data_IF_584981269033
#
_entry.id   IF_584981269033
#
_cell.length_a   1.000
_cell.length_b   1.000
_cell.length_c   1.000
_cell.angle_alpha   90.00
_cell.angle_beta   90.00
_cell.angle_gamma   90.00
#
_symmetry.space_group_name_H-M   'P 1'
#
loop_
_entity.id
_entity.type
_entity.pdbx_description
1 polymer ?
#
# COMPACT_ATOMS: atom_id res chain seq x y z
N UNK A 1 -2.62 -23.01 -6.24
CA UNK A 1 -1.94 -24.03 -4.35
C UNK A 1 -1.08 -23.13 -3.70
N UNK A 2 -0.04 -22.22 -4.24
CA UNK A 2 0.90 -21.74 -3.93
C UNK A 2 0.38 -20.46 -2.71
N UNK A 3 -0.71 -19.74 -3.50
CA UNK A 3 -1.09 -18.61 -2.70
C UNK A 3 -2.07 -19.19 -1.02
N UNK A 4 -2.64 -20.40 -1.32
CA UNK A 4 -3.92 -20.52 -0.45
C UNK A 4 -2.30 -21.04 1.01
N UNK A 5 -1.20 -21.89 0.61
CA UNK A 5 -0.79 -21.84 1.32
C UNK A 5 -0.08 -20.94 1.89
N UNK A 6 0.42 -19.82 1.32
CA UNK A 6 1.22 -18.46 2.01
C UNK A 6 0.37 -17.87 2.60
N UNK A 7 -1.57 -17.65 2.20
CA UNK A 7 -1.96 -17.05 3.48
C UNK A 7 -2.44 -17.72 4.47
N UNK A 8 -2.02 -19.05 4.56
CA UNK A 8 -2.53 -19.41 5.91
C UNK A 8 -1.15 -19.20 6.62
N UNK A 9 -0.11 -19.56 6.11
CA UNK A 9 1.08 -18.99 6.74
C UNK A 9 1.30 -17.54 7.64
N UNK A 10 0.95 -16.64 6.75
CA UNK A 10 0.75 -15.37 7.26
C UNK A 10 -0.51 -15.09 7.81
N UNK A 11 -1.32 -16.35 7.90
CA UNK A 11 -2.38 -15.78 8.70
C UNK A 11 -2.61 -16.42 10.22
N UNK A 12 -1.43 -17.81 10.32
CA UNK A 12 -0.41 -18.34 11.40
C UNK A 12 0.11 -17.45 12.14
N UNK A 13 0.90 -16.83 11.36
CA UNK A 13 2.04 -15.91 11.77
C UNK A 13 1.98 -14.30 12.50
N UNK A 14 0.15 -14.03 11.96
CA UNK A 14 -0.28 -12.91 12.78
C UNK A 14 -1.01 -13.34 13.72
N UNK A 15 -1.74 -14.36 13.89
CA UNK A 15 -2.17 -14.93 15.05
C UNK A 15 -0.91 -15.67 16.01
N UNK A 16 0.19 -15.39 15.67
CA UNK A 16 1.28 -16.00 16.70
C UNK A 16 2.55 -14.58 17.27
N UNK A 17 1.88 -13.48 16.96
CA UNK A 17 2.57 -11.89 17.22
C UNK A 17 3.56 -12.32 16.21
N UNK A 18 4.01 -12.70 15.37
CA UNK A 18 5.63 -12.66 14.40
C UNK A 18 5.12 -11.31 13.52
N UNK A 19 4.12 -11.10 12.85
CA UNK A 19 3.85 -9.72 12.36
C UNK A 19 4.39 -8.72 13.03
N UNK A 20 4.70 -7.84 11.86
CA UNK A 20 4.87 -6.61 12.78
C UNK A 20 3.61 -5.13 11.96
N UNK A 21 3.05 -4.28 12.70
CA UNK A 21 2.22 -3.75 11.96
C UNK A 21 3.59 -2.62 11.05
N UNK A 22 2.42 -2.19 9.82
CA UNK A 22 3.58 -1.76 8.66
C UNK A 22 3.19 0.29 9.35
N UNK A 23 4.23 0.82 9.60
CA UNK A 23 4.45 1.89 10.37
C UNK A 23 5.27 2.62 9.10
N UNK A 24 5.29 4.35 8.99
CA UNK A 24 6.09 5.19 8.40
C UNK A 24 7.40 5.40 8.88
N UNK A 25 7.17 5.19 10.03
CA UNK A 25 8.68 5.51 10.65
C UNK A 25 9.72 3.72 10.33
N UNK A 26 8.88 2.57 9.82
CA UNK A 26 9.53 1.09 9.42
C UNK A 26 10.21 1.58 7.79
N UNK A 27 9.96 2.84 7.01
CA UNK A 27 10.12 2.53 6.00
C UNK A 27 11.40 2.47 5.35
N UNK A 28 12.11 3.68 6.35
CA UNK A 28 13.88 3.55 6.16
C UNK A 28 14.60 2.47 6.17
N UNK A 29 14.27 1.36 7.24
CA UNK A 29 14.73 0.42 7.83
C UNK A 29 14.13 -1.21 6.63
N UNK A 30 13.35 -0.80 5.66
CA UNK A 30 12.49 -1.87 4.60
C UNK A 30 12.79 -1.81 3.16
N UNK A 31 13.38 -0.36 3.28
CA UNK A 31 13.41 -0.13 1.48
C UNK A 31 14.55 -1.39 0.86
N UNK A 32 14.11 -1.27 -0.47
CA UNK A 32 15.41 -2.14 -1.00
C UNK A 32 15.04 -3.85 -0.03
N UNK A 33 14.30 -3.92 1.00
CA UNK A 33 14.31 -5.14 1.58
C UNK A 33 12.86 -6.22 0.83
N UNK A 34 13.20 -7.24 0.61
CA UNK A 34 11.68 -8.23 0.56
C UNK A 34 11.08 -8.50 1.62
N UNK A 35 9.83 -7.98 1.90
CA UNK A 35 8.92 -8.19 2.64
C UNK A 35 7.95 -9.27 2.24
N UNK A 36 7.06 -9.86 2.89
CA UNK A 36 6.04 -10.42 3.07
C UNK A 36 4.97 -9.63 3.83
N UNK A 37 3.59 -9.19 3.63
CA UNK A 37 2.53 -8.94 3.89
C UNK A 37 1.26 -9.31 4.27
N UNK A 38 0.61 -9.12 4.86
CA UNK A 38 -0.81 -9.09 4.76
C UNK A 38 -1.63 -8.26 5.66
N UNK A 39 -3.13 -8.00 4.61
CA UNK A 39 -4.46 -7.55 5.78
C UNK A 39 -5.43 -8.29 5.54
N UNK A 40 -6.03 -8.34 7.06
CA UNK A 40 -7.29 -8.32 6.82
C UNK A 40 -8.89 -8.05 6.03
N UNK A 41 -9.06 -8.86 5.31
CA UNK A 41 -10.56 -8.40 4.21
C UNK A 41 -12.00 -8.81 5.11
N UNK A 42 -12.81 -7.75 4.75
CA UNK A 42 -14.21 -8.38 5.24
C UNK A 42 -14.66 -9.81 4.95
N UNK A 43 -15.41 -10.47 5.50
CA UNK A 43 -15.85 -11.69 5.50
C UNK A 43 -14.73 -13.02 4.56
N UNK A 44 -13.60 -12.31 5.50
CA UNK A 44 -11.87 -13.27 4.90
C UNK A 44 -11.54 -13.18 3.99
N UNK A 45 -11.54 -12.67 3.16
CA UNK A 45 -11.01 -11.48 1.49
C UNK A 45 -9.82 -10.78 2.46
N UNK A 46 -9.03 -12.02 3.15
CA UNK A 46 -7.82 -11.43 3.14
C UNK A 46 -6.76 -11.93 2.37
N UNK A 47 -5.51 -10.71 1.89
CA UNK A 47 -4.93 -10.54 1.13
C UNK A 47 -3.38 -10.70 1.58
N UNK A 48 -2.55 -10.93 0.70
CA UNK A 48 -1.32 -11.25 0.97
C UNK A 48 -0.36 -11.26 -0.14
N UNK A 49 0.66 -10.30 0.34
CA UNK A 49 1.83 -9.81 -1.20
C UNK A 49 2.92 -10.35 -0.57
N UNK A 50 3.96 -10.04 -1.83
CA UNK A 50 5.18 -10.87 -1.60
C UNK A 50 6.35 -10.06 -2.35
N UNK A 51 6.84 -9.43 -2.26
CA UNK A 51 7.84 -8.00 -3.19
C UNK A 51 8.82 -7.19 -2.51
N UNK A 52 9.91 -6.91 -3.14
CA UNK A 52 10.73 -6.11 -2.56
C UNK A 52 10.21 -4.70 -2.59
N UNK A 53 10.68 -4.10 -1.46
CA UNK A 53 9.97 -2.32 -1.01
C UNK A 53 11.24 -1.03 -1.75
N UNK A 54 10.55 -0.98 -3.16
CA UNK A 54 11.31 0.10 -3.79
C UNK A 54 11.18 1.88 -3.05
N UNK A 55 9.85 2.41 -3.60
CA UNK A 55 9.82 3.28 -3.18
C UNK A 55 8.70 4.44 -2.36
N UNK A 56 8.25 4.81 -2.08
CA UNK A 56 7.19 5.73 -1.30
C UNK A 56 6.97 6.77 -2.21
N UNK A 57 5.69 6.98 -2.82
CA UNK A 57 5.51 8.43 -3.39
C UNK A 57 3.85 8.65 -3.20
N UNK A 58 3.42 9.86 -3.30
CA UNK A 58 1.84 9.96 -3.21
C UNK A 58 1.46 9.96 -4.40
N UNK A 59 -0.22 9.38 -4.15
CA UNK A 59 -0.91 8.78 -4.80
C UNK A 59 -1.39 9.75 -6.19
N UNK A 60 -1.05 11.19 -5.77
CA UNK A 60 -0.71 12.09 -7.47
C UNK A 60 0.21 12.23 -8.24
N UNK A 61 1.63 11.80 -7.38
CA UNK A 61 2.71 11.53 -8.09
C UNK A 61 2.48 10.08 -9.21
N UNK A 62 2.12 9.30 -8.65
CA UNK A 62 1.63 8.16 -9.26
C UNK A 62 1.06 8.22 -10.64
N UNK A 63 -0.18 8.67 -10.50
CA UNK A 63 -1.36 9.21 -11.49
C UNK A 63 -0.62 10.29 -12.59
N UNK A 64 0.25 11.15 -12.08
CA UNK A 64 1.24 11.72 -13.22
C UNK A 64 1.84 10.96 -14.72
N UNK A 65 2.56 9.38 -13.94
CA UNK A 65 3.10 8.45 -15.06
C UNK A 65 2.42 7.76 -16.20
N UNK A 66 0.98 7.88 -16.15
CA UNK A 66 0.03 7.54 -17.32
C UNK A 66 -0.56 7.65 -17.83
N UNK A 67 -1.10 7.74 -19.05
CA UNK A 67 -2.09 7.93 -19.82
C UNK A 67 -3.45 6.94 -19.19
N UNK A 68 -4.24 8.05 -19.27
CA UNK A 68 -5.98 7.57 -18.37
C UNK A 68 -6.89 7.94 -19.47
N UNK A 69 -8.26 7.54 -20.12
CA UNK A 69 -9.64 7.78 -20.38
C UNK A 69 -9.15 9.44 -21.44
N UNK A 70 -8.29 9.16 -22.36
CA UNK A 70 -7.95 10.21 -23.13
C UNK A 70 -7.50 11.48 -22.19
N UNK A 71 -6.87 11.29 -21.66
CA UNK A 71 -6.20 12.51 -20.88
C UNK A 71 -4.97 11.72 -20.91
N UNK A 72 -3.49 12.60 -20.96
CA UNK A 72 -2.26 12.20 -21.10
C UNK A 72 -2.00 11.80 -19.82
N UNK A 73 -2.53 12.29 -18.67
CA UNK A 73 -2.35 11.44 -17.53
C UNK A 73 -3.41 11.14 -16.48
N UNK A 74 -3.77 10.28 -15.44
CA UNK A 74 -4.48 10.33 -14.33
C UNK A 74 -4.89 11.19 -13.72
N UNK A 75 -3.54 12.01 -13.40
CA UNK A 75 -3.55 13.62 -12.92
C UNK A 75 -4.49 14.53 -13.44
N UNK A 76 -4.41 14.52 -15.21
CA UNK A 76 -5.26 15.28 -15.75
C UNK A 76 -6.47 15.01 -15.72
N UNK A 77 -6.80 13.34 -15.55
CA UNK A 77 -8.46 13.50 -15.74
C UNK A 77 -9.06 13.79 -14.10
N UNK A 78 -8.16 13.55 -12.72
CA UNK A 78 -8.76 13.90 -11.75
C UNK A 78 -8.81 15.26 -11.42
N UNK A 79 -7.72 15.84 -12.08
CA UNK A 79 -8.03 17.19 -12.04
C UNK A 79 -9.38 17.72 -13.02
N UNK A 80 -9.47 17.39 -13.71
CA UNK A 80 -10.69 17.56 -14.39
C UNK A 80 -12.36 18.14 -13.40
N UNK A 81 -11.87 17.27 -12.24
CA UNK A 81 -13.22 16.97 -11.79
C UNK A 81 -13.06 16.68 -10.55
N UNK A 82 -11.75 16.57 -9.49
CA UNK A 82 -12.02 17.14 -8.15
C UNK A 82 -11.65 18.06 -7.82
N UNK A 83 -12.41 18.37 -6.49
CA UNK A 83 -12.19 19.78 -5.78
C UNK A 83 -10.55 19.88 -5.26
N UNK A 84 -9.84 21.20 -4.76
CA UNK A 84 -8.63 20.99 -4.55
C UNK A 84 -8.30 20.78 -3.14
N UNK A 85 -9.26 20.83 -2.40
CA UNK A 85 -9.40 19.33 -1.45
C UNK A 85 -8.99 18.26 -1.46
N UNK A 86 -9.70 17.53 -2.84
CA UNK A 86 -10.04 16.38 -2.85
C UNK A 86 -8.31 15.50 -3.67
N UNK A 87 -7.79 17.14 -4.17
CA UNK A 87 -6.22 17.11 -4.84
C UNK A 87 -5.31 16.81 -3.62
N UNK A 88 -5.32 17.58 -2.62
CA UNK A 88 -4.59 17.75 -1.64
C UNK A 88 -4.77 16.49 -0.75
N UNK A 89 -6.02 15.68 -0.60
CA UNK A 89 -5.93 14.63 -0.13
C UNK A 89 -5.38 13.55 -0.81
N UNK A 90 -4.49 13.54 -2.54
CA UNK A 90 -4.24 12.45 -2.90
C UNK A 90 -2.70 12.74 -2.96
N UNK A 91 -2.23 14.09 -2.58
CA UNK A 91 -0.96 14.11 -2.45
C UNK A 91 -0.30 14.09 -1.41
N UNK A 92 -1.51 14.13 -0.10
CA UNK A 92 -0.97 13.56 0.94
C UNK A 92 -1.29 12.47 1.00
N UNK A 93 -1.79 11.43 0.21
CA UNK A 93 -1.80 9.83 0.36
C UNK A 93 -0.72 9.38 -0.22
N UNK A 94 0.00 8.85 1.06
CA UNK A 94 1.16 7.97 0.29
C UNK A 94 0.82 6.56 -0.13
N UNK A 95 1.67 5.71 -1.04
CA UNK A 95 1.80 4.80 -1.57
C UNK A 95 2.71 3.34 -2.09
N UNK A 96 3.19 2.44 -1.34
CA UNK A 96 4.22 1.66 -1.84
C UNK A 96 4.53 1.58 -2.68
N UNK A 97 5.70 1.74 -3.81
CA UNK A 97 6.06 0.58 -4.61
C UNK A 97 6.76 -0.28 -4.38
N UNK A 98 6.69 -1.45 -5.41
CA UNK A 98 7.72 -2.57 -5.38
C UNK A 98 8.51 -1.83 -5.98
N UNK A 99 9.76 -2.79 -6.14
CA UNK A 99 11.14 -2.38 -6.98
C UNK A 99 11.05 -2.15 -8.62
N UNK A 100 10.30 -3.28 -8.71
CA UNK A 100 10.18 -3.31 -10.01
C UNK A 100 8.53 -1.91 -10.42
N UNK A 101 8.43 -0.96 -9.95
CA UNK A 101 7.05 -0.35 -10.41
C UNK A 101 6.06 -0.36 -9.65
N UNK A 102 5.83 -1.62 -9.52
CA UNK A 102 4.50 -2.13 -9.26
C UNK A 102 3.91 -1.47 -8.33
N UNK A 103 3.01 -0.77 -8.13
CA UNK A 103 1.61 -0.08 -7.18
C UNK A 103 1.18 -1.26 -6.26
N UNK A 104 1.51 -1.31 -5.16
CA UNK A 104 0.83 -2.32 -3.86
C UNK A 104 -0.64 -2.04 -3.47
N UNK A 105 -1.02 -0.74 -3.67
CA UNK A 105 -2.10 -0.38 -3.13
C UNK A 105 -2.43 -0.40 -1.73
N UNK A 106 -0.40 -0.66 -1.12
CA UNK A 106 -0.58 -0.26 0.58
C UNK A 106 -0.59 1.51 0.49
N UNK A 107 -1.14 1.96 1.22
CA UNK A 107 -1.80 2.93 1.35
C UNK A 107 -1.23 4.25 2.84
N UNK A 108 -0.77 5.22 2.97
CA UNK A 108 -0.77 6.09 4.18
C UNK A 108 -1.48 7.49 3.52
N UNK A 109 -2.74 7.12 4.80
CA UNK A 109 -3.66 8.52 4.76
C UNK A 109 -2.84 9.96 5.58
N UNK A 110 -2.21 10.25 5.15
CA UNK A 110 -1.34 11.35 6.66
C UNK A 110 -2.55 12.43 6.71
N UNK A 111 -3.65 12.73 5.84
CA UNK A 111 -4.29 13.79 6.05
C UNK A 111 -5.29 12.97 7.73
N UNK A 112 -5.24 12.24 7.72
CA UNK A 112 -5.96 11.41 8.88
C UNK A 112 -5.44 11.64 10.54
N UNK A 113 -3.83 11.89 10.08
CA UNK A 113 -2.89 11.77 11.26
C UNK A 113 -2.49 10.51 11.33
N UNK A 114 -2.89 9.69 10.30
CA UNK A 114 -2.35 8.14 10.48
C UNK A 114 -1.02 8.05 10.10
N UNK A 115 0.13 7.26 11.14
CA UNK A 115 0.97 6.19 10.64
C UNK A 115 1.07 4.75 10.60
N UNK A 116 0.13 4.50 10.11
CA UNK A 116 0.22 3.17 9.96
C UNK A 116 -0.42 3.20 8.76
N UNK A 117 0.21 1.79 7.63
CA UNK A 117 -0.12 1.46 6.09
C UNK A 117 -1.08 0.97 6.24
N UNK A 118 -2.53 1.06 5.13
CA UNK A 118 -3.76 0.24 5.58
C UNK A 118 -4.19 -0.11 3.40
N UNK A 119 -4.79 -1.35 3.35
CA UNK A 119 -5.07 -1.61 2.25
C UNK A 119 -6.42 -1.28 2.09
N UNK A 120 -7.13 -1.33 0.85
CA UNK A 120 -8.64 -1.08 0.34
C UNK A 120 -9.31 -0.11 1.09
N UNK A 121 -9.61 0.07 2.16
CA UNK A 121 -9.90 0.99 2.94
C UNK A 121 -9.04 1.55 4.69
N UNK A 122 -9.75 2.63 4.87
CA UNK A 122 -8.67 3.57 5.56
C UNK A 122 -8.67 2.72 7.21
N UNK A 123 -9.21 1.75 6.69
CA UNK A 123 -9.22 1.16 8.83
C UNK A 123 -8.52 -0.29 8.81
N UNK A 124 -7.89 -0.81 7.53
CA UNK A 124 -7.00 -2.17 7.75
C UNK A 124 -6.07 -2.42 7.41
N UNK A 125 -5.61 -2.08 8.32
CA UNK A 125 -3.75 -2.33 8.91
C UNK A 125 -3.24 -3.31 8.37
N UNK A 126 -2.25 -2.81 7.56
CA UNK A 126 -0.87 -3.71 6.94
C UNK A 126 -0.34 -4.50 7.85
N UNK A 127 0.35 -5.66 7.94
CA UNK A 127 1.05 -6.47 9.06
C UNK A 127 2.41 -6.99 7.63
N UNK A 128 3.50 -7.12 8.51
CA UNK A 128 4.44 -7.26 7.20
C UNK A 128 5.31 -8.17 8.48
N UNK A 129 6.51 -8.87 7.75
CA UNK A 129 7.61 -9.35 7.88
C UNK A 129 8.20 -9.18 6.93
N UNK A 130 10.17 -9.22 7.24
CA UNK A 130 11.44 -9.19 6.49
C UNK A 130 11.86 -10.50 6.20
N UNK A 131 11.03 -10.73 4.70
CA UNK A 131 12.03 -11.79 4.38
C UNK A 131 13.72 -12.06 3.98
N UNK A 132 14.27 -12.83 5.06
CA UNK A 132 15.85 -12.90 5.20
C UNK A 132 16.20 -13.25 3.19
#
# INVERSE_FOLDING_TARGET
METENFLNDMRLAARNGELRELSISDFPDIIGKRIQTIYFGYAGQDVVDDFTVGELVSLWDLAGGTGFDGFKTRQEYWASYMSDKQISDKENCLTILANEGRCTNINLHQELGNKMFTCSDVDRVVLYRIVE
#
